data_IF_674721983383
#
_entry.id   IF_674721983383
#
_cell.length_a   1.000
_cell.length_b   1.000
_cell.length_c   1.000
_cell.angle_alpha   90.00
_cell.angle_beta   90.00
_cell.angle_gamma   90.00
#
_symmetry.space_group_name_H-M   'P 1'
#
loop_
_entity.id
_entity.type
_entity.pdbx_description
1 polymer ?
#
# COMPACT_ATOMS: atom_id res chain seq x y z
N UNK A 1 -14.48 -0.51 -7.40
CA UNK A 1 -12.99 -0.40 -7.01
C UNK A 1 -12.28 -2.03 -6.46
N UNK A 2 -11.12 -2.83 -7.36
CA UNK A 2 -11.45 -4.23 -6.47
C UNK A 2 -10.71 -3.75 -5.36
N UNK A 3 -10.93 -4.95 -4.81
CA UNK A 3 -10.34 -4.68 -2.96
C UNK A 3 -9.61 -5.70 -2.98
N UNK A 4 -8.45 -5.94 -1.71
CA UNK A 4 -7.36 -6.43 -1.40
C UNK A 4 -8.05 -8.14 -1.50
N UNK A 5 -8.94 -8.20 -0.80
CA UNK A 5 -9.78 -9.15 -0.53
C UNK A 5 -10.67 -10.29 -2.03
N UNK A 6 -10.99 -9.22 -3.39
CA UNK A 6 -11.31 -9.69 -4.23
C UNK A 6 -10.07 -10.48 -5.18
N UNK A 7 -8.60 -9.45 -4.44
CA UNK A 7 -6.81 -10.20 -5.14
C UNK A 7 -7.10 -11.35 -4.79
N UNK A 8 -6.95 -11.77 -3.24
CA UNK A 8 -6.65 -13.45 -2.68
C UNK A 8 -8.38 -14.16 -3.07
N UNK A 9 -8.85 -13.44 -3.33
CA UNK A 9 -9.99 -14.74 -3.93
C UNK A 9 -10.08 -14.98 -4.99
N UNK A 10 -9.69 -14.35 -6.33
CA UNK A 10 -9.62 -14.79 -7.29
C UNK A 10 -7.90 -15.84 -7.55
N UNK A 11 -7.39 -15.96 -6.29
CA UNK A 11 -6.29 -16.93 -6.66
C UNK A 11 -6.24 -17.91 -5.71
N UNK A 12 -7.59 -17.99 -5.11
CA UNK A 12 -7.96 -18.94 -3.83
C UNK A 12 -8.09 -20.05 -5.09
N UNK A 13 -7.60 -21.61 -4.30
CA UNK A 13 -7.24 -22.85 -5.12
C UNK A 13 -8.06 -24.14 -4.34
N UNK A 14 -9.62 -24.34 -4.94
CA UNK A 14 -9.88 -25.39 -4.17
C UNK A 14 -9.51 -26.37 -4.23
N UNK A 15 -8.64 -26.94 -4.88
CA UNK A 15 -7.49 -28.25 -5.53
C UNK A 15 -8.75 -29.54 -5.74
N UNK A 16 -9.41 -28.81 -6.48
CA UNK A 16 -10.10 -29.89 -7.23
C UNK A 16 -9.00 -31.18 -8.47
N UNK A 17 -8.20 -30.89 -8.75
CA UNK A 17 -7.42 -31.39 -10.07
C UNK A 17 -6.13 -31.76 -8.90
N UNK A 18 -5.68 -32.97 -8.83
CA UNK A 18 -4.46 -33.40 -7.98
C UNK A 18 -3.83 -34.80 -8.83
N UNK A 19 -2.93 -35.13 -8.36
CA UNK A 19 -2.25 -35.88 -8.60
C UNK A 19 -0.91 -36.47 -7.91
N UNK A 20 -1.30 -38.00 -7.40
CA UNK A 20 0.39 -38.62 -6.95
C UNK A 20 1.37 -38.13 -7.31
N UNK A 21 2.21 -37.72 -6.15
CA UNK A 21 3.39 -37.31 -6.52
C UNK A 21 4.99 -38.01 -5.74
N UNK A 22 5.89 -37.88 -6.13
CA UNK A 22 7.00 -38.44 -5.39
C UNK A 22 7.96 -36.81 -5.14
N UNK A 23 8.09 -36.73 -3.72
CA UNK A 23 9.19 -35.71 -3.60
C UNK A 23 10.05 -36.32 -2.56
N UNK A 24 11.28 -35.86 -2.87
CA UNK A 24 12.73 -36.39 -2.59
C UNK A 24 13.32 -35.33 -1.31
N UNK A 25 13.05 -35.52 -0.34
CA UNK A 25 13.50 -34.73 1.36
C UNK A 25 15.27 -34.37 1.08
N UNK A 26 15.29 -33.41 1.90
CA UNK A 26 16.87 -33.30 2.24
C UNK A 26 17.95 -34.20 2.33
N UNK A 27 16.91 -35.23 3.44
CA UNK A 27 17.86 -36.64 3.55
C UNK A 27 17.73 -37.64 3.20
N UNK A 28 17.26 -37.38 1.94
CA UNK A 28 16.89 -38.13 0.42
C UNK A 28 16.35 -39.19 0.64
N UNK A 29 15.13 -38.36 1.93
CA UNK A 29 14.63 -40.14 2.11
C UNK A 29 13.32 -39.28 1.15
N UNK A 30 12.39 -40.49 0.46
CA UNK A 30 11.33 -40.62 -0.57
C UNK A 30 10.08 -40.15 0.26
N UNK A 31 9.19 -39.33 -0.26
CA UNK A 31 7.36 -38.88 0.45
C UNK A 31 6.83 -38.68 -0.80
N UNK A 32 5.51 -39.47 -0.62
CA UNK A 32 4.37 -39.83 -1.61
C UNK A 32 3.61 -38.43 -1.54
N UNK A 33 2.65 -37.86 -1.60
CA UNK A 33 1.74 -36.67 -1.67
C UNK A 33 1.22 -36.49 -2.74
N UNK A 34 -0.38 -35.78 -2.82
CA UNK A 34 -0.81 -35.55 -3.60
C UNK A 34 -0.39 -33.72 -4.19
N UNK A 35 0.04 -33.82 -5.09
CA UNK A 35 -0.08 -32.65 -6.20
C UNK A 35 -1.04 -32.09 -6.35
N UNK A 36 -1.70 -30.50 -6.41
CA UNK A 36 -2.74 -29.97 -6.80
C UNK A 36 -1.86 -29.50 -8.53
N UNK A 37 -2.39 -29.63 -9.63
CA UNK A 37 -1.98 -29.58 -10.58
C UNK A 37 -2.27 -27.75 -10.90
N UNK A 38 -3.74 -27.44 -10.29
CA UNK A 38 -3.78 -26.12 -10.85
C UNK A 38 -2.92 -24.86 -9.76
N UNK A 39 -2.82 -25.31 -8.70
CA UNK A 39 -1.70 -24.38 -7.73
C UNK A 39 -0.13 -25.15 -7.33
N UNK A 40 0.24 -25.84 -7.92
CA UNK A 40 1.24 -26.50 -7.83
C UNK A 40 1.46 -27.13 -6.04
N UNK A 41 0.11 -26.92 -5.19
CA UNK A 41 0.98 -26.86 -3.80
C UNK A 41 0.60 -28.57 -3.61
N UNK A 42 1.52 -28.66 -2.63
CA UNK A 42 1.38 -30.60 -2.00
C UNK A 42 0.32 -30.38 -0.80
N UNK A 43 -0.34 -31.22 -0.88
CA UNK A 43 -1.66 -31.53 -0.09
C UNK A 43 -1.41 -33.14 0.87
N UNK A 44 -2.51 -33.83 0.90
CA UNK A 44 -1.74 -34.83 2.03
C UNK A 44 -1.12 -36.08 1.14
N UNK A 45 -0.17 -36.10 2.42
CA UNK A 45 0.67 -37.35 1.97
C UNK A 45 0.03 -38.70 2.56
N UNK A 46 0.50 -39.60 1.39
CA UNK A 46 0.43 -40.74 1.18
C UNK A 46 1.43 -41.65 1.69
N UNK A 47 0.83 -42.61 2.61
CA UNK A 47 2.01 -43.54 3.37
C UNK A 47 2.65 -44.81 2.56
N UNK A 48 3.83 -44.38 2.36
CA UNK A 48 4.27 -45.58 1.14
C UNK A 48 3.86 -47.48 1.37
N UNK A 49 3.54 -47.56 2.57
CA UNK A 49 2.51 -48.96 2.18
C UNK A 49 1.54 -49.50 1.47
N UNK A 50 0.53 -48.15 1.75
CA UNK A 50 -1.07 -48.22 0.78
C UNK A 50 -0.74 -47.89 -0.88
N UNK A 51 0.74 -47.82 -1.40
CA UNK A 51 0.91 -48.02 -2.60
C UNK A 51 1.62 -48.84 -3.54
N UNK A 52 1.68 -49.72 -4.05
CA UNK A 52 1.96 -50.65 -4.55
C UNK A 52 3.55 -49.96 -4.92
N UNK A 53 4.86 -51.05 -5.22
CA UNK A 53 6.15 -50.89 -5.46
C UNK A 53 5.95 -50.63 -7.60
N UNK A 54 5.41 -51.14 -8.18
CA UNK A 54 5.23 -50.96 -9.15
C UNK A 54 4.63 -49.53 -9.61
N UNK A 55 3.70 -48.83 -8.59
CA UNK A 55 2.87 -47.44 -8.51
C UNK A 55 4.02 -46.38 -8.12
N UNK A 56 4.67 -46.82 -6.77
CA UNK A 56 5.86 -45.68 -6.45
C UNK A 56 7.07 -45.94 -7.15
N UNK A 57 6.92 -46.94 -8.49
CA UNK A 57 8.71 -46.86 -9.60
C UNK A 57 8.10 -46.31 -10.49
N UNK A 58 6.65 -45.46 -10.85
CA UNK A 58 6.08 -44.83 -12.22
C UNK A 58 5.50 -43.56 -11.93
N UNK A 59 5.72 -43.35 -10.46
CA UNK A 59 4.86 -41.92 -10.19
C UNK A 59 5.89 -40.65 -10.41
N UNK A 60 5.44 -39.82 -11.00
CA UNK A 60 5.86 -38.45 -11.30
C UNK A 60 6.88 -37.75 -10.10
N UNK A 61 7.83 -37.46 -10.41
CA UNK A 61 8.43 -36.13 -9.16
C UNK A 61 7.67 -35.22 -9.04
N UNK A 62 7.34 -34.78 -8.07
CA UNK A 62 6.87 -33.33 -7.47
C UNK A 62 7.39 -31.97 -8.27
N UNK A 63 6.26 -31.62 -9.00
CA UNK A 63 6.53 -30.33 -10.06
C UNK A 63 7.02 -29.08 -8.70
N UNK A 64 8.12 -28.35 -8.74
CA UNK A 64 8.38 -27.19 -8.48
C UNK A 64 7.97 -26.15 -9.33
N UNK A 65 7.53 -26.40 -10.64
CA UNK A 65 7.64 -25.42 -11.48
C UNK A 65 6.16 -24.60 -11.67
N UNK A 66 5.11 -25.58 -10.67
CA UNK A 66 3.65 -25.07 -10.91
C UNK A 66 3.53 -24.57 -10.00
N UNK A 67 4.39 -24.58 -8.71
CA UNK A 67 4.08 -23.50 -7.71
C UNK A 67 4.97 -22.07 -8.13
N UNK A 68 6.14 -21.99 -8.31
CA UNK A 68 6.77 -20.55 -9.04
C UNK A 68 5.84 -19.81 -10.20
N UNK A 69 5.12 -20.77 -10.90
CA UNK A 69 4.14 -20.14 -12.05
C UNK A 69 3.03 -19.55 -11.13
N UNK A 70 2.61 -20.10 -10.11
CA UNK A 70 1.34 -20.11 -9.93
C UNK A 70 1.50 -18.38 -8.57
N UNK A 71 3.03 -18.64 -7.65
CA UNK A 71 3.18 -17.36 -6.99
C UNK A 71 3.73 -16.29 -7.87
N UNK A 72 4.38 -16.59 -8.61
CA UNK A 72 4.92 -15.15 -10.19
C UNK A 72 2.95 -14.88 -10.57
N UNK A 73 2.43 -15.17 -10.76
CA UNK A 73 0.56 -14.70 -11.06
C UNK A 73 -0.20 -14.11 -9.79
N UNK A 74 0.38 -14.39 -8.71
CA UNK A 74 -0.21 -13.91 -7.54
C UNK A 74 0.20 -12.52 -7.37
N UNK A 75 1.89 -12.56 -7.41
CA UNK A 75 2.97 -11.47 -7.01
C UNK A 75 2.56 -10.56 -8.52
N UNK A 76 2.51 -11.22 -9.22
CA UNK A 76 1.80 -9.73 -10.85
C UNK A 76 0.52 -9.46 -10.22
N UNK A 77 -0.51 -10.04 -9.96
CA UNK A 77 -1.91 -9.75 -9.60
C UNK A 77 -1.89 -8.76 -8.07
N UNK A 78 -0.85 -8.63 -7.45
CA UNK A 78 -0.87 -8.12 -6.15
C UNK A 78 0.06 -6.67 -7.19
N UNK A 79 1.02 -6.66 -7.82
CA UNK A 79 1.53 -5.54 -8.36
C UNK A 79 0.20 -4.46 -9.04
N UNK A 80 -0.12 -5.45 -10.07
CA UNK A 80 -1.36 -4.46 -10.44
C UNK A 80 -2.58 -3.54 -9.70
N UNK A 81 -2.46 -4.25 -8.37
CA UNK A 81 -3.20 -4.05 -7.70
C UNK A 81 -2.87 -2.75 -7.01
N UNK A 82 -1.58 -2.72 -6.37
CA UNK A 82 -1.02 -1.79 -5.72
C UNK A 82 -0.77 -0.57 -6.83
N UNK A 83 -0.44 -1.02 -7.99
CA UNK A 83 -0.31 0.22 -9.19
C UNK A 83 -1.70 1.22 -9.31
N UNK A 84 -2.48 0.20 -9.78
CA UNK A 84 -4.24 0.91 -9.49
C UNK A 84 -4.22 1.65 -8.68
N UNK A 85 -4.05 0.99 -6.98
CA UNK A 85 -4.51 2.21 -5.64
C UNK A 85 -3.77 3.20 -5.78
N UNK A 86 -2.36 3.20 -6.27
CA UNK A 86 -1.22 4.05 -6.31
C UNK A 86 -1.80 5.41 -7.43
N UNK A 87 -2.11 5.30 -8.60
CA UNK A 87 -2.52 6.15 -9.83
C UNK A 87 -4.31 6.86 -9.05
N UNK A 88 -5.09 5.76 -8.25
CA UNK A 88 -5.96 6.88 -7.67
C UNK A 88 -5.96 7.38 -6.25
N UNK A 89 -4.48 6.99 -5.51
CA UNK A 89 -4.40 8.05 -4.78
C UNK A 89 -3.37 8.92 -5.22
N UNK A 90 -2.80 9.36 -6.41
CA UNK A 90 -2.16 9.66 -6.85
C UNK A 90 -3.11 11.47 -7.46
N UNK A 91 -4.23 10.50 -8.36
CA UNK A 91 -5.28 11.49 -8.78
C UNK A 91 -6.24 12.64 -7.65
N UNK A 92 -6.08 11.63 -6.59
CA UNK A 92 -7.06 12.22 -5.13
C UNK A 92 -6.29 13.35 -4.71
N UNK A 93 -4.86 12.89 -4.86
CA UNK A 93 -4.01 13.96 -4.08
C UNK A 93 -3.65 15.65 -4.96
N UNK A 94 -3.96 14.87 -6.16
CA UNK A 94 -3.88 15.79 -7.45
C UNK A 94 -4.88 17.04 -7.35
N UNK A 95 -6.18 16.51 -7.28
CA UNK A 95 -7.62 16.99 -6.95
C UNK A 95 -7.63 17.98 -6.06
N UNK A 96 -6.98 17.43 -4.78
CA UNK A 96 -7.16 18.11 -3.44
C UNK A 96 -6.12 19.52 -3.75
N UNK A 97 -5.09 18.90 -4.22
CA UNK A 97 -3.95 19.95 -4.16
C UNK A 97 -4.68 21.53 -5.15
N UNK A 98 -5.48 21.10 -6.13
CA UNK A 98 -5.66 21.63 -7.11
C UNK A 98 -6.95 22.71 -6.16
N UNK A 99 -8.18 21.73 -5.60
CA UNK A 99 -9.60 22.33 -4.79
C UNK A 99 -8.58 23.56 -3.88
N UNK A 100 -7.37 22.63 -3.15
CA UNK A 100 -6.90 23.85 -1.96
C UNK A 100 -6.01 24.94 -2.53
N UNK A 101 -5.35 24.96 -3.64
CA UNK A 101 -5.33 26.14 -4.44
C UNK A 101 -5.81 27.22 -4.49
N UNK A 102 -6.95 26.76 -5.32
CA UNK A 102 -8.21 27.39 -5.65
C UNK A 102 -8.53 28.24 -4.30
N UNK A 103 -8.77 27.48 -3.73
CA UNK A 103 -9.26 28.01 -2.22
C UNK A 103 -8.30 29.13 -1.35
N UNK A 104 -7.27 28.80 -2.00
CA UNK A 104 -6.10 30.08 -1.29
C UNK A 104 -6.46 31.59 -1.85
N UNK A 105 -7.18 31.22 -3.08
CA UNK A 105 -7.09 32.17 -4.03
C UNK A 105 -8.78 33.14 -3.51
N UNK A 106 -9.34 32.74 -2.92
CA UNK A 106 -10.41 33.21 -2.58
C UNK A 106 -10.80 34.40 -1.46
N UNK A 107 -11.35 35.22 -1.24
CA UNK A 107 -11.72 36.23 -0.29
C UNK A 107 -11.78 35.61 0.77
N UNK A 108 -12.57 34.63 1.32
CA UNK A 108 -12.71 33.89 2.41
C UNK A 108 -11.36 33.68 3.18
N UNK A 109 -10.48 32.83 2.42
CA UNK A 109 -8.67 33.03 2.99
C UNK A 109 -8.24 33.90 2.80
N UNK A 110 -8.59 34.80 2.09
CA UNK A 110 -7.54 35.61 2.45
C UNK A 110 -8.17 36.95 3.53
N UNK A 111 -9.78 36.61 3.97
CA UNK A 111 -9.88 37.39 5.18
C UNK A 111 -9.23 36.53 6.44
N UNK A 112 -9.22 35.52 6.48
CA UNK A 112 -8.56 34.83 7.32
C UNK A 112 -6.98 34.83 8.02
N UNK A 113 -6.56 34.57 6.51
CA UNK A 113 -5.05 35.47 6.77
C UNK A 113 -5.07 36.57 7.30
N UNK A 114 -5.64 37.69 6.73
CA UNK A 114 -5.74 38.88 7.14
C UNK A 114 -5.88 38.63 8.77
N UNK A 115 -6.65 37.60 9.62
CA UNK A 115 -6.98 38.22 11.27
C UNK A 115 -5.98 36.99 11.39
N UNK A 116 -5.48 36.43 11.05
CA UNK A 116 -3.81 35.75 12.33
C UNK A 116 -2.87 36.99 11.74
N UNK A 117 -2.55 37.10 11.04
CA UNK A 117 -1.72 38.36 10.46
C UNK A 117 -1.90 39.19 12.03
N UNK A 118 -3.43 40.18 11.65
CA UNK A 118 -3.56 40.98 12.75
C UNK A 118 -3.57 40.71 14.29
N UNK A 119 -3.86 39.25 14.50
CA UNK A 119 -3.88 38.88 15.67
C UNK A 119 -2.57 38.93 16.22
N UNK A 120 -1.59 38.64 15.56
CA UNK A 120 -0.29 38.56 16.07
C UNK A 120 0.54 39.42 15.72
N UNK A 121 0.06 40.48 15.41
CA UNK A 121 0.65 42.34 15.00
C UNK A 121 1.41 41.89 14.32
N UNK A 122 1.49 41.39 12.98
CA UNK A 122 2.61 40.89 12.03
C UNK A 122 3.91 40.50 12.18
N UNK A 123 3.73 39.68 13.74
CA UNK A 123 5.16 39.77 14.44
C UNK A 123 4.82 38.08 13.79
N UNK A 124 6.27 37.17 13.54
CA UNK A 124 6.51 35.86 13.07
C UNK A 124 6.51 34.97 14.53
N UNK A 125 5.58 34.11 14.82
CA UNK A 125 5.39 33.17 16.12
C UNK A 125 6.44 32.08 15.80
N UNK A 126 7.14 32.26 15.29
CA UNK A 126 8.33 31.20 15.45
C UNK A 126 9.65 31.37 15.31
N UNK A 127 9.85 32.41 15.38
CA UNK A 127 11.18 33.15 15.69
C UNK A 127 10.81 34.22 16.47
N UNK A 128 9.53 35.17 16.75
CA UNK A 128 9.48 36.50 17.44
C UNK A 128 10.30 37.69 17.14
N UNK A 129 11.14 37.46 16.02
CA UNK A 129 11.87 38.61 15.42
C UNK A 129 11.55 39.07 14.02
N UNK A 130 11.20 38.33 13.39
CA UNK A 130 10.91 39.07 11.98
C UNK A 130 9.32 38.99 11.82
N UNK A 131 9.16 40.05 10.86
CA UNK A 131 7.80 40.45 10.79
C UNK A 131 6.85 39.22 9.55
N UNK A 132 5.88 38.66 10.16
CA UNK A 132 4.94 38.06 9.93
C UNK A 132 4.14 37.81 8.50
N UNK A 133 4.31 37.02 7.32
CA UNK A 133 4.01 37.30 5.57
C UNK A 133 3.53 36.08 5.26
N UNK A 134 2.87 35.54 5.96
CA UNK A 134 2.04 33.87 5.76
C UNK A 134 1.67 33.82 6.97
N UNK A 135 0.42 33.03 6.62
CA UNK A 135 -0.42 32.07 7.79
C UNK A 135 -0.42 30.79 7.16
N UNK A 136 0.37 29.93 7.95
CA UNK A 136 0.77 28.33 8.16
C UNK A 136 -0.47 27.80 8.61
N UNK A 137 -0.71 26.83 8.08
CA UNK A 137 -1.66 25.93 8.51
C UNK A 137 -0.71 24.45 9.60
N UNK A 138 -1.08 24.60 10.91
CA UNK A 138 -1.04 23.91 11.56
C UNK A 138 -1.41 22.16 11.66
N UNK A 139 -2.51 22.04 11.17
CA UNK A 139 -3.29 20.93 10.65
C UNK A 139 -3.95 21.40 9.66
N UNK A 140 -4.09 20.38 8.63
CA UNK A 140 -5.39 20.50 7.48
C UNK A 140 -6.77 19.75 7.33
N UNK A 141 -7.03 19.10 8.09
CA UNK A 141 -8.33 18.95 8.86
C UNK A 141 -9.64 19.50 8.93
N UNK A 142 -9.57 20.61 9.20
CA UNK A 142 -10.72 21.43 8.65
C UNK A 142 -10.07 22.80 7.00
N UNK A 143 -9.71 22.25 6.00
CA UNK A 143 -9.93 23.18 5.19
C UNK A 143 -10.95 23.62 4.43
N UNK A 144 -11.10 24.97 3.98
CA UNK A 144 -11.98 25.38 3.72
C UNK A 144 -12.84 26.17 5.25
N UNK A 145 -12.86 25.91 6.03
CA UNK A 145 -13.17 26.28 7.39
C UNK A 145 -12.57 26.13 8.47
N UNK A 146 -11.48 26.55 8.39
CA UNK A 146 -10.39 26.24 9.98
C UNK A 146 -10.89 27.10 10.55
N UNK A 147 -10.33 27.24 11.83
CA UNK A 147 -10.71 27.65 13.02
C UNK A 147 -8.79 28.66 13.45
N UNK A 148 -9.38 30.23 14.02
CA UNK A 148 -7.69 30.74 13.47
C UNK A 148 -6.75 30.18 14.46
N UNK A 149 -7.27 29.37 15.29
CA UNK A 149 -5.75 28.76 16.07
C UNK A 149 -5.19 27.60 15.59
N UNK A 150 -5.82 27.30 14.40
CA UNK A 150 -4.94 26.08 13.33
C UNK A 150 -4.04 26.74 12.60
N UNK A 151 -4.35 27.99 12.15
CA UNK A 151 -3.10 29.14 11.54
C UNK A 151 -2.67 29.81 12.48
N UNK A 152 -1.09 30.13 12.33
CA UNK A 152 -0.22 30.80 12.53
C UNK A 152 0.99 31.71 12.00
N UNK A 153 0.87 33.20 11.98
CA UNK A 153 1.53 33.75 11.44
C UNK A 153 3.10 33.72 11.45
N UNK A 154 3.75 33.65 10.36
CA UNK A 154 5.26 32.64 10.20
C UNK A 154 5.73 33.93 9.18
N UNK A 155 7.05 34.31 9.31
CA UNK A 155 7.57 35.09 8.51
C UNK A 155 8.30 33.44 7.19
N UNK A 156 8.64 33.94 6.11
CA UNK A 156 9.07 33.28 5.00
C UNK A 156 10.61 32.01 5.42
N UNK A 157 11.27 32.64 6.53
CA UNK A 157 12.70 31.70 6.88
C UNK A 157 11.93 30.68 7.35
N UNK A 158 10.79 30.66 8.23
CA UNK A 158 10.60 29.72 9.60
C UNK A 158 8.96 29.29 8.56
N UNK A 159 8.67 29.31 7.55
CA UNK A 159 7.53 28.77 6.66
C UNK A 159 8.77 28.12 6.04
N UNK A 160 9.70 28.75 5.23
CA UNK A 160 10.74 27.25 4.72
C UNK A 160 10.99 26.60 5.36
N UNK A 161 11.78 26.59 6.70
CA UNK A 161 11.91 25.92 7.95
C UNK A 161 11.31 24.39 8.22
N UNK A 162 9.83 25.01 8.39
CA UNK A 162 8.71 24.26 8.61
C UNK A 162 8.55 23.19 7.15
N UNK A 163 8.61 23.48 5.92
CA UNK A 163 8.53 22.57 5.41
C UNK A 163 10.07 22.23 4.38
N UNK A 164 10.72 22.53 4.97
CA UNK A 164 12.01 21.82 4.48
C UNK A 164 12.65 20.99 5.83
N UNK A 165 12.05 20.28 6.34
CA UNK A 165 12.65 19.18 7.17
C UNK A 165 13.52 18.55 6.17
N UNK A 166 14.95 18.42 6.42
CA UNK A 166 15.90 17.75 6.26
C UNK A 166 15.90 16.48 7.25
N UNK A 167 15.55 15.65 6.41
CA UNK A 167 15.80 13.99 6.61
C UNK A 167 16.78 13.97 7.47
#
# INVERSE_FOLDING_TARGET
MRTSDDVKASYACKHEITELKKRINSNKAECFLYQCLNCGKGLDTVKKYTISQLERDSVKLFDYSLIEANDKKRQNAWKEYHDEKDLEQQSKNQEWWKSYNEYLQTPKWKAKRLSVLNRDNYICQGCLKNQAKQAHHLTYDHVGDELLFELVSICEECHIRIHFKKE
#
